data_IF_843229492105
#
_entry.id   IF_843229492105
#
_cell.length_a   1.000
_cell.length_b   1.000
_cell.length_c   1.000
_cell.angle_alpha   90.00
_cell.angle_beta   90.00
_cell.angle_gamma   90.00
#
_symmetry.space_group_name_H-M   'P 1'
#
loop_
_entity.id
_entity.type
_entity.pdbx_description
1 polymer ?
#
# COMPACT_ATOMS: atom_id res chain seq x y z
N UNK A 1 -0.18 -18.38 14.35
CA UNK A 1 0.74 -16.36 14.82
C UNK A 1 1.30 -16.14 13.55
N UNK A 2 1.39 -15.33 13.32
CA UNK A 2 1.75 -14.41 12.03
C UNK A 2 3.20 -13.88 11.73
N UNK A 3 3.93 -14.20 11.47
CA UNK A 3 5.27 -13.86 11.94
C UNK A 3 6.28 -13.45 10.46
N UNK A 4 5.38 -12.33 9.92
CA UNK A 4 5.76 -11.73 8.73
C UNK A 4 4.73 -10.33 9.23
N UNK A 5 5.83 -9.27 8.49
CA UNK A 5 5.18 -8.24 8.19
C UNK A 5 6.04 -7.25 7.00
N UNK A 6 5.76 -6.69 5.89
CA UNK A 6 6.28 -6.41 4.83
C UNK A 6 5.75 -5.43 4.31
N UNK A 7 4.80 -4.41 5.08
CA UNK A 7 4.20 -2.65 4.86
C UNK A 7 4.58 -2.21 6.01
N UNK A 8 5.82 -1.61 6.37
CA UNK A 8 5.46 -0.52 7.11
C UNK A 8 6.68 0.62 6.83
N UNK A 9 6.94 1.39 7.09
CA UNK A 9 7.18 3.14 7.08
C UNK A 9 7.86 3.64 8.29
N UNK A 10 9.12 4.46 7.90
CA UNK A 10 9.73 4.85 9.17
C UNK A 10 9.65 6.64 8.70
N UNK A 11 10.67 6.92 9.20
CA UNK A 11 11.20 8.73 9.45
C UNK A 11 11.77 8.88 7.58
N UNK A 12 11.92 7.85 6.74
CA UNK A 12 12.22 7.84 5.10
C UNK A 12 11.06 8.43 4.20
N UNK A 13 9.74 7.99 4.71
CA UNK A 13 8.64 8.44 4.51
C UNK A 13 8.10 10.19 5.58
N UNK A 14 7.47 10.73 4.66
CA UNK A 14 6.88 12.04 5.44
C UNK A 14 6.42 11.85 6.34
N UNK A 15 5.22 11.05 6.53
CA UNK A 15 4.47 10.39 7.39
C UNK A 15 5.05 9.68 8.37
N UNK A 16 6.00 8.70 8.41
CA UNK A 16 6.72 8.41 9.00
C UNK A 16 7.53 8.71 10.70
N UNK A 17 7.34 8.22 11.71
CA UNK A 17 7.16 8.53 13.07
C UNK A 17 9.00 8.00 13.46
N UNK A 18 8.64 6.55 13.45
CA UNK A 18 9.90 6.01 13.86
C UNK A 18 11.07 5.83 13.31
N UNK A 19 12.14 5.91 13.56
CA UNK A 19 13.62 5.55 13.48
C UNK A 19 14.11 4.03 12.38
N UNK A 20 14.06 3.85 11.61
CA UNK A 20 14.50 2.39 10.92
C UNK A 20 15.22 1.64 11.98
N UNK A 21 16.06 1.97 12.58
CA UNK A 21 16.21 0.83 13.25
C UNK A 21 15.47 -0.01 15.02
N UNK A 22 15.05 1.39 15.33
CA UNK A 22 13.74 0.91 16.08
C UNK A 22 12.88 -0.13 15.80
N UNK A 23 12.12 -0.10 14.32
CA UNK A 23 11.10 -0.66 13.72
C UNK A 23 11.80 -1.90 13.93
N UNK A 24 12.51 -2.19 13.04
CA UNK A 24 13.41 -3.70 12.82
C UNK A 24 14.13 -4.11 14.88
N UNK A 25 14.25 -3.05 15.26
CA UNK A 25 14.11 -3.98 16.84
C UNK A 25 12.97 -4.53 17.19
N UNK A 26 12.01 -3.48 17.01
CA UNK A 26 10.81 -3.87 17.46
C UNK A 26 10.23 -5.27 16.75
N UNK A 27 10.39 -5.54 15.09
CA UNK A 27 10.19 -6.34 14.46
C UNK A 27 11.15 -7.71 15.37
N UNK A 28 12.30 -7.60 15.53
CA UNK A 28 12.78 -8.69 16.43
C UNK A 28 11.96 -8.96 17.65
N UNK A 29 12.09 -7.89 18.94
CA UNK A 29 10.94 -8.57 19.72
C UNK A 29 10.04 -8.64 19.42
N UNK A 30 8.79 -8.89 18.68
CA UNK A 30 8.00 -9.49 18.34
C UNK A 30 8.00 -11.10 17.81
N UNK A 31 9.51 -11.29 17.58
CA UNK A 31 9.81 -12.57 17.19
C UNK A 31 9.54 -12.63 15.27
N UNK A 32 9.05 -11.91 14.78
CA UNK A 32 9.26 -11.74 13.57
C UNK A 32 10.12 -12.57 12.17
N UNK A 33 10.05 -13.44 12.18
CA UNK A 33 10.88 -14.55 10.98
C UNK A 33 11.04 -13.23 9.77
N UNK A 34 10.28 -12.66 8.56
CA UNK A 34 10.66 -11.79 7.95
C UNK A 34 9.88 -9.91 8.35
N UNK A 35 10.78 -9.23 8.26
CA UNK A 35 10.39 -7.82 8.35
C UNK A 35 10.54 -6.96 6.85
N UNK A 36 9.57 -6.27 6.44
CA UNK A 36 9.76 -5.62 5.06
C UNK A 36 9.92 -4.21 5.68
N UNK A 37 10.60 -2.82 5.16
CA UNK A 37 10.48 -1.88 5.01
C UNK A 37 9.87 -1.08 3.68
N UNK A 38 8.59 -0.33 3.83
CA UNK A 38 8.41 -0.26 2.31
C UNK A 38 7.88 1.03 2.11
N UNK A 39 8.71 1.73 2.13
CA UNK A 39 8.98 3.58 2.00
C UNK A 39 7.68 3.94 0.71
N UNK A 40 6.98 5.13 1.33
CA UNK A 40 6.34 5.54 0.67
C UNK A 40 7.03 6.70 -1.12
N UNK A 41 6.99 5.76 -2.15
CA UNK A 41 7.23 6.83 -3.32
C UNK A 41 5.77 7.38 -3.50
N UNK A 42 5.45 8.09 -3.12
CA UNK A 42 4.32 9.03 -4.05
C UNK A 42 4.95 10.27 -5.11
N UNK A 43 5.46 9.91 -6.38
CA UNK A 43 5.62 10.83 -7.03
C UNK A 43 4.35 11.07 -8.09
N UNK A 44 3.18 11.02 -7.55
CA UNK A 44 1.80 11.55 -7.96
C UNK A 44 1.66 12.39 -7.11
N UNK A 45 2.24 12.83 -5.67
CA UNK A 45 1.46 13.76 -4.86
C UNK A 45 2.98 15.24 -5.49
N UNK A 46 4.13 15.19 -5.62
CA UNK A 46 5.08 15.96 -6.13
C UNK A 46 4.41 16.30 -7.40
N UNK A 47 4.14 15.42 -8.42
CA UNK A 47 2.99 16.22 -9.70
C UNK A 47 1.75 16.95 -10.16
N UNK A 48 0.96 16.46 -8.36
CA UNK A 48 -0.15 17.31 -8.44
C UNK A 48 -0.29 17.93 -7.00
N UNK A 49 1.33 18.21 -6.51
CA UNK A 49 1.12 19.43 -5.59
C UNK A 49 0.32 19.17 -3.94
N UNK A 50 0.41 17.76 -4.13
CA UNK A 50 -0.49 17.57 -2.96
C UNK A 50 0.16 17.68 -1.51
N UNK A 51 -0.89 18.13 -0.76
CA UNK A 51 -0.43 18.21 0.39
C UNK A 51 -0.57 17.30 1.84
N UNK A 52 -0.05 17.07 3.30
CA UNK A 52 -0.51 16.67 3.77
C UNK A 52 -0.07 18.14 5.51
N UNK A 53 -1.56 18.66 5.72
CA UNK A 53 -1.21 19.36 7.30
C UNK A 53 -1.01 20.41 6.67
N UNK A 54 -1.38 21.01 5.05
CA UNK A 54 -1.00 22.68 4.70
C UNK A 54 0.51 22.50 4.23
N UNK A 55 1.28 21.31 4.17
CA UNK A 55 2.28 20.99 4.06
C UNK A 55 2.83 20.28 2.89
N UNK A 56 3.78 20.63 2.03
CA UNK A 56 4.31 19.69 0.94
C UNK A 56 4.85 18.75 1.03
N UNK A 57 4.22 17.97 0.56
CA UNK A 57 5.31 16.37 1.01
C UNK A 57 6.44 16.11 0.33
N UNK A 58 7.63 16.13 0.84
CA UNK A 58 8.89 16.05 0.21
C UNK A 58 9.13 14.60 -0.13
N UNK A 59 9.55 14.59 -1.66
CA UNK A 59 10.03 13.16 -2.27
C UNK A 59 11.17 12.69 -1.28
N UNK A 60 10.65 11.39 -1.23
CA UNK A 60 11.60 10.16 -0.92
C UNK A 60 12.97 10.41 -1.10
N UNK A 61 13.98 10.55 -0.17
CA UNK A 61 15.24 10.41 -0.49
C UNK A 61 16.15 8.85 -1.15
N UNK A 62 15.66 8.41 -2.06
CA UNK A 62 15.97 7.18 -2.66
C UNK A 62 17.06 6.49 -1.85
N UNK A 63 18.23 7.10 -2.77
CA UNK A 63 19.33 6.30 -2.47
C UNK A 63 20.02 6.69 -1.19
N UNK A 64 19.53 7.47 -0.40
CA UNK A 64 19.83 7.21 0.84
C UNK A 64 19.09 6.02 1.99
N UNK A 65 17.89 5.61 1.72
CA UNK A 65 16.92 4.85 1.66
C UNK A 65 17.84 3.59 1.47
N UNK A 66 17.43 3.49 -0.05
CA UNK A 66 18.39 1.53 -0.34
C UNK A 66 19.66 1.63 -0.15
N UNK A 67 20.40 2.55 0.57
CA UNK A 67 21.98 2.56 1.06
C UNK A 67 21.67 2.06 2.22
N UNK A 68 21.04 2.75 3.24
CA UNK A 68 21.06 2.62 4.84
C UNK A 68 20.21 1.27 4.64
N UNK A 69 18.83 0.76 4.12
CA UNK A 69 18.10 -0.44 4.19
C UNK A 69 19.46 -1.60 3.73
N UNK A 70 20.00 -1.35 2.68
CA UNK A 70 21.30 -2.53 2.17
C UNK A 70 21.87 -2.60 3.41
N UNK A 71 22.52 -1.89 4.14
CA UNK A 71 23.44 -1.91 5.13
C UNK A 71 22.79 -2.51 6.52
N UNK A 72 21.59 -2.34 6.55
CA UNK A 72 21.08 -2.82 7.79
C UNK A 72 20.31 -3.85 7.40
N UNK A 73 20.29 -4.55 5.92
CA UNK A 73 20.02 -6.25 5.92
C UNK A 73 21.51 -6.68 6.22
N UNK A 74 22.78 -6.22 5.99
CA UNK A 74 23.69 -7.36 6.64
C UNK A 74 24.12 -7.10 8.54
N UNK A 75 23.66 -5.83 8.78
CA UNK A 75 24.30 -5.66 10.24
C UNK A 75 22.94 -6.80 11.12
N UNK A 76 21.55 -6.74 10.41
CA UNK A 76 20.33 -7.70 10.86
C UNK A 76 20.56 -9.10 10.37
N UNK A 77 21.27 -9.60 9.75
CA UNK A 77 20.99 -10.63 8.72
C UNK A 77 21.28 -12.04 9.90
N UNK A 78 21.77 -12.22 11.04
CA UNK A 78 21.85 -12.86 11.92
C UNK A 78 20.55 -12.95 13.24
N UNK A 79 20.04 -12.41 12.92
CA UNK A 79 18.69 -11.58 14.12
C UNK A 79 17.62 -11.99 13.21
N UNK A 80 17.18 -11.53 11.78
CA UNK A 80 15.54 -11.15 11.46
C UNK A 80 16.73 -11.42 9.77
N UNK A 81 15.46 -11.83 8.99
CA UNK A 81 15.56 -11.67 7.69
C UNK A 81 14.68 -10.28 6.93
N UNK A 82 15.67 -9.59 7.22
CA UNK A 82 15.01 -7.78 6.32
C UNK A 82 14.98 -7.10 5.11
N UNK A 83 13.75 -7.37 4.75
CA UNK A 83 14.03 -6.73 3.58
C UNK A 83 13.44 -5.46 3.02
N UNK A 84 14.14 -5.00 2.06
CA UNK A 84 13.86 -3.60 1.25
C UNK A 84 12.98 -3.53 0.25
N UNK A 85 11.81 -2.67 0.43
CA UNK A 85 10.75 -2.88 -0.29
C UNK A 85 10.52 -1.14 -0.75
N UNK A 86 9.96 -1.18 -1.56
CA UNK A 86 9.09 -0.01 -1.64
C UNK A 86 7.39 0.14 -1.92
N UNK A 87 6.94 1.09 -1.53
CA UNK A 87 5.79 0.98 -1.91
C UNK A 87 5.13 2.32 -3.02
N UNK A 88 4.97 2.16 -4.33
CA UNK A 88 4.86 2.55 -5.30
C UNK A 88 2.76 3.22 -5.53
N UNK A 89 2.86 4.33 -5.24
CA UNK A 89 1.24 5.35 -4.92
C UNK A 89 1.15 5.06 -7.07
N UNK A 90 0.08 4.13 -7.17
CA UNK A 90 -0.04 4.07 -8.78
C UNK A 90 -0.54 5.71 -9.37
N UNK A 91 -0.03 5.82 -9.96
CA UNK A 91 -0.67 7.05 -11.20
C UNK A 91 -0.57 6.79 -12.61
N UNK A 92 -2.04 7.43 -13.42
CA UNK A 92 -1.85 6.99 -14.29
C UNK A 92 -1.22 7.96 -15.68
N UNK A 93 -0.43 9.16 -15.16
CA UNK A 93 0.60 9.74 -15.64
C UNK A 93 1.72 9.40 -16.32
N UNK A 94 2.19 8.90 -17.82
CA UNK A 94 2.83 8.13 -18.24
C UNK A 94 4.46 8.56 -17.55
N UNK A 95 4.60 9.42 -17.23
CA UNK A 95 6.03 9.66 -16.53
C UNK A 95 5.85 9.56 -15.32
N UNK A 96 5.43 9.73 -14.25
CA UNK A 96 4.81 8.81 -12.90
C UNK A 96 5.35 7.68 -13.12
N UNK A 97 4.51 7.09 -14.49
CA UNK A 97 5.14 5.61 -13.83
C UNK A 97 6.32 5.14 -14.69
N UNK A 98 7.30 5.99 -15.86
CA UNK A 98 8.52 5.50 -16.40
C UNK A 98 9.44 6.15 -14.90
N UNK A 99 9.23 7.02 -14.13
CA UNK A 99 9.79 7.12 -12.72
C UNK A 99 9.90 6.34 -11.69
N UNK A 100 8.91 5.47 -11.70
CA UNK A 100 8.50 4.31 -10.45
C UNK A 100 9.83 3.05 -11.38
N UNK A 101 9.29 3.06 -12.45
CA UNK A 101 10.50 2.01 -13.37
C UNK A 101 11.41 1.99 -13.29
N UNK A 102 12.48 3.30 -13.53
CA UNK A 102 13.47 3.93 -13.41
C UNK A 102 14.28 3.48 -11.45
N UNK A 103 13.32 3.96 -11.02
CA UNK A 103 13.74 3.38 -9.66
C UNK A 103 13.90 1.95 -9.20
N UNK A 104 12.83 1.38 -9.77
CA UNK A 104 13.13 -0.30 -9.85
C UNK A 104 14.20 -0.57 -10.28
N UNK A 105 14.05 -0.47 -11.58
CA UNK A 105 15.41 -0.75 -12.52
C UNK A 105 16.56 -0.37 -11.84
N UNK A 106 16.78 0.99 -11.19
CA UNK A 106 18.05 1.56 -10.02
C UNK A 106 18.23 0.99 -9.28
N UNK A 107 17.28 0.66 -8.44
CA UNK A 107 17.89 0.46 -7.07
C UNK A 107 17.74 -0.94 -6.64
N UNK A 108 16.86 -1.94 -7.51
CA UNK A 108 15.99 -3.09 -7.14
C UNK A 108 15.76 -3.34 -5.91
N UNK A 109 14.75 -3.21 -5.09
CA UNK A 109 14.01 -3.26 -4.46
C UNK A 109 13.91 -5.13 -4.10
N UNK A 110 13.78 -5.74 -2.98
CA UNK A 110 13.41 -6.45 -3.18
C UNK A 110 11.91 -7.51 -3.10
N UNK A 111 10.99 -6.06 -3.01
CA UNK A 111 9.59 -6.35 -3.61
C UNK A 111 9.11 -4.70 -3.45
N UNK A 112 8.34 -4.96 -4.60
CA UNK A 112 7.45 -3.47 -4.57
C UNK A 112 5.65 -3.85 -4.33
N UNK A 113 5.40 -2.82 -3.58
CA UNK A 113 3.86 -2.80 -3.04
C UNK A 113 3.46 -1.90 -3.98
N UNK A 114 2.14 -2.16 -4.90
CA UNK A 114 1.37 -1.33 -5.79
C UNK A 114 0.57 -0.62 -5.04
N UNK A 115 -0.19 0.43 -4.59
CA UNK A 115 -0.98 0.76 -3.99
C UNK A 115 -1.72 2.21 -4.53
N UNK A 116 -2.74 2.28 -3.92
CA UNK A 116 -3.88 3.65 -4.98
C UNK A 116 -4.08 4.56 -3.65
N UNK A 117 -3.37 5.58 -3.55
CA UNK A 117 -3.37 6.71 -2.59
C UNK A 117 -4.56 7.83 -3.04
N UNK A 118 -4.59 7.97 -4.29
CA UNK A 118 -4.74 9.00 -5.36
C UNK A 118 -5.84 8.63 -5.70
N UNK A 119 -6.54 9.59 -6.05
CA UNK A 119 -8.04 9.24 -7.11
C UNK A 119 -8.94 10.62 -7.08
N UNK A 120 -9.15 11.06 -8.43
CA UNK A 120 -9.85 12.05 -8.54
C UNK A 120 -9.70 13.50 -8.43
N UNK A 121 -7.83 13.39 -8.14
CA UNK A 121 -7.01 14.15 -7.83
C UNK A 121 -6.75 14.80 -6.35
N UNK A 122 -6.89 13.46 -5.14
CA UNK A 122 -7.19 14.07 -4.20
C UNK A 122 -6.68 12.47 -3.03
N UNK A 123 -5.59 12.71 -2.66
CA UNK A 123 -5.73 11.53 -1.18
C UNK A 123 -7.10 11.16 -0.67
N UNK A 124 -7.37 9.70 -1.09
CA UNK A 124 -8.73 8.86 -0.62
C UNK A 124 -8.26 8.34 0.95
N UNK A 125 -7.78 8.68 1.23
CA UNK A 125 -7.18 8.83 3.14
C UNK A 125 -8.19 9.90 3.68
N UNK A 126 -7.79 10.94 2.75
CA UNK A 126 -8.93 12.15 3.86
C UNK A 126 -10.13 12.04 3.64
N UNK A 127 -11.16 12.60 4.57
CA UNK A 127 -12.26 12.90 4.69
C UNK A 127 -12.93 13.81 3.30
N UNK A 128 -12.39 14.82 2.77
CA UNK A 128 -12.52 15.16 1.34
C UNK A 128 -12.55 14.76 0.60
N UNK A 129 -12.31 13.36 0.23
CA UNK A 129 -12.47 12.47 -0.82
C UNK A 129 -13.90 12.15 -0.93
N UNK A 130 -14.68 12.43 -0.04
CA UNK A 130 -16.08 11.99 0.03
C UNK A 130 -17.04 13.03 -0.26
N UNK A 131 -16.29 14.75 -0.45
CA UNK A 131 -16.92 15.64 -0.07
C UNK A 131 -18.20 15.56 -1.41
N UNK A 132 -19.35 15.91 -1.29
CA UNK A 132 -20.14 16.15 -2.63
C UNK A 132 -20.36 14.80 -3.32
N UNK A 133 -19.75 13.96 -2.72
CA UNK A 133 -19.83 12.07 -3.52
C UNK A 133 -20.98 11.18 -3.01
N UNK A 134 -21.81 10.64 -3.45
CA UNK A 134 -22.46 9.52 -2.89
C UNK A 134 -20.62 8.46 -2.58
N UNK A 135 -21.88 6.93 -1.81
CA UNK A 135 -20.26 5.86 -1.37
C UNK A 135 -20.38 5.78 -2.40
N UNK A 136 -21.28 5.39 -3.33
CA UNK A 136 -20.95 4.48 -4.40
C UNK A 136 -20.02 4.69 -5.64
N UNK A 137 -20.18 6.49 -5.75
CA UNK A 137 -19.67 6.93 -6.82
C UNK A 137 -18.00 7.45 -6.40
N UNK A 138 -17.28 7.36 -4.82
CA UNK A 138 -16.67 7.83 -4.58
C UNK A 138 -15.64 6.25 -4.68
N UNK A 139 -16.57 5.09 -4.14
CA UNK A 139 -15.57 4.14 -4.82
C UNK A 139 -15.56 3.48 -5.52
N UNK A 140 -16.55 3.66 -6.45
CA UNK A 140 -16.38 2.86 -7.68
C UNK A 140 -14.97 3.61 -8.50
N UNK A 141 -14.92 5.30 -8.37
CA UNK A 141 -13.98 5.84 -8.39
C UNK A 141 -12.43 5.06 -8.40
N UNK A 142 -12.35 4.68 -7.19
CA UNK A 142 -11.31 4.73 -6.45
C UNK A 142 -10.96 3.02 -6.53
N UNK A 143 -12.02 2.14 -6.81
CA UNK A 143 -11.90 0.92 -7.48
C UNK A 143 -11.85 0.68 -8.91
N UNK A 144 -11.68 1.10 -9.71
CA UNK A 144 -11.46 1.37 -11.20
C UNK A 144 -9.95 2.04 -11.07
N UNK A 145 -9.31 2.78 -10.17
CA UNK A 145 -8.26 3.24 -10.45
C UNK A 145 -7.54 2.25 -9.75
N UNK A 146 -7.67 1.26 -8.71
CA UNK A 146 -7.25 0.42 -8.35
C UNK A 146 -6.98 -0.78 -9.63
N UNK A 147 -7.91 -1.00 -10.45
CA UNK A 147 -8.11 -2.01 -11.59
C UNK A 147 -7.34 -1.52 -12.41
N UNK A 148 -7.00 -0.09 -12.78
CA UNK A 148 -6.14 0.13 -13.48
C UNK A 148 -4.64 0.24 -13.21
N UNK A 149 -4.38 0.10 -11.74
CA UNK A 149 -3.22 0.47 -11.39
C UNK A 149 -2.44 -1.07 -11.42
N UNK A 150 -3.56 -2.23 -12.07
CA UNK A 150 -3.16 -3.76 -12.23
C UNK A 150 -2.29 -3.92 -13.85
N UNK A 151 -2.41 -2.98 -14.64
CA UNK A 151 -2.09 -2.49 -15.30
C UNK A 151 -1.08 -1.67 -15.82
N UNK A 152 -0.22 -1.23 -14.36
CA UNK A 152 1.11 -0.52 -14.08
C UNK A 152 2.14 -0.77 -15.32
N UNK A 153 3.10 0.22 -15.57
CA UNK A 153 4.30 0.03 -16.83
C UNK A 153 5.59 -0.98 -15.45
N UNK A 154 5.56 -0.26 -14.10
CA UNK A 154 6.66 -1.00 -13.61
C UNK A 154 6.28 -2.28 -13.13
N UNK A 155 7.07 -3.49 -12.46
CA UNK A 155 7.20 -4.51 -12.18
C UNK A 155 6.56 -3.76 -10.47
N UNK A 156 5.87 -5.23 -10.01
CA UNK A 156 5.26 -5.19 -8.47
C UNK A 156 4.79 -6.62 -8.39
N UNK A 157 4.60 -6.60 -7.17
CA UNK A 157 4.51 -7.61 -6.18
C UNK A 157 3.25 -8.26 -5.27
N UNK A 158 3.11 -6.67 -5.29
CA UNK A 158 1.53 -6.87 -3.83
C UNK A 158 0.87 -5.87 -4.22
N UNK A 159 -0.59 -6.56 -4.46
CA UNK A 159 -1.57 -4.97 -4.61
C UNK A 159 -2.56 -4.72 -3.33
N UNK A 160 -1.45 -3.37 -2.62
CA UNK A 160 -2.03 -3.31 -1.27
C UNK A 160 -3.74 -2.65 -1.33
N UNK A 161 -3.73 -2.84 0.17
CA UNK A 161 -4.78 -2.00 0.40
C UNK A 161 -6.15 -2.08 0.46
N UNK A 162 -6.48 -2.80 -0.63
CA UNK A 162 -8.35 -2.58 -1.19
C UNK A 162 -9.03 -2.25 -0.22
N UNK A 163 -9.42 -0.80 -0.10
CA UNK A 163 -10.35 -0.36 0.62
C UNK A 163 -9.81 1.03 1.58
N UNK A 164 -8.69 1.33 0.95
CA UNK A 164 -8.23 2.37 1.66
C UNK A 164 -8.80 4.07 1.90
N UNK A 165 -9.85 3.56 0.55
CA UNK A 165 -10.86 4.82 0.79
C UNK A 165 -11.99 4.53 1.88
N UNK A 166 -11.70 3.56 2.82
CA UNK A 166 -13.05 3.75 3.49
C UNK A 166 -12.09 4.17 5.33
N UNK A 167 -11.14 4.16 5.47
CA UNK A 167 -10.25 4.99 6.40
C UNK A 167 -10.99 5.78 7.09
N UNK A 168 -10.99 6.93 6.70
CA UNK A 168 -11.63 7.99 7.11
C UNK A 168 -13.07 8.71 6.34
N UNK A 169 -13.76 7.67 5.55
CA UNK A 169 -14.89 7.82 4.78
C UNK A 169 -15.93 8.51 6.04
N UNK A 170 -16.50 9.71 5.23
CA UNK A 170 -17.56 10.28 6.35
C UNK A 170 -19.21 9.41 5.84
N UNK A 171 -19.26 8.11 5.45
CA UNK A 171 -20.72 7.66 5.22
C UNK A 171 -21.11 6.90 6.43
N UNK A 172 -22.42 6.89 6.98
CA UNK A 172 -23.05 5.88 8.28
C UNK A 172 -22.73 5.23 8.08
N UNK A 173 -22.30 4.03 6.71
CA UNK A 173 -21.75 2.79 6.64
C UNK A 173 -20.53 3.21 6.13
N UNK A 174 -19.07 3.14 6.62
CA UNK A 174 -18.30 3.50 5.60
C UNK A 174 -17.26 1.68 4.48
N UNK A 175 -17.62 1.20 5.07
CA UNK A 175 -17.25 -0.31 5.11
C UNK A 175 -17.49 -0.57 3.24
N UNK A 176 -16.34 -1.03 2.86
CA UNK A 176 -16.45 -1.45 1.47
C UNK A 176 -17.15 -2.84 1.32
N UNK A 177 -18.43 -3.24 1.27
CA UNK A 177 -18.74 -4.20 1.01
C UNK A 177 -18.65 -5.08 -0.20
N UNK A 178 -18.12 -6.01 -0.52
CA UNK A 178 -18.13 -6.91 -1.75
C UNK A 178 -19.71 -6.63 -2.85
N UNK A 179 -20.88 -7.31 -1.90
CA UNK A 179 -21.96 -6.89 -2.35
C UNK A 179 -22.36 -5.52 -3.41
N UNK A 180 -22.24 -4.91 -2.65
CA UNK A 180 -22.07 -2.97 -3.43
C UNK A 180 -20.88 -2.87 -4.85
N UNK A 181 -20.10 -3.60 -4.88
CA UNK A 181 -19.25 -3.69 -5.80
C UNK A 181 -18.91 -4.66 -6.81
N UNK A 182 -19.42 -6.01 -6.54
CA UNK A 182 -19.51 -6.88 -6.97
C UNK A 182 -18.60 -7.00 -8.08
N UNK A 183 -18.73 -6.51 -9.29
CA UNK A 183 -18.88 -6.48 -10.63
C UNK A 183 -16.97 -6.15 -11.07
N UNK A 184 -16.97 -4.96 -10.44
CA UNK A 184 -15.19 -4.44 -10.48
C UNK A 184 -14.31 -4.95 -9.52
N UNK A 185 -15.05 -5.56 -8.01
CA UNK A 185 -14.03 -6.45 -7.26
C UNK A 185 -13.76 -7.65 -7.93
N UNK A 186 -14.64 -8.26 -8.29
CA UNK A 186 -14.12 -9.41 -9.43
C UNK A 186 -13.47 -9.78 -10.24
N UNK A 187 -13.46 -8.35 -11.39
CA UNK A 187 -12.52 -8.14 -12.13
C UNK A 187 -10.66 -7.98 -11.08
N UNK A 188 -10.93 -7.24 -10.48
CA UNK A 188 -10.08 -6.76 -9.69
C UNK A 188 -9.21 -8.40 -9.21
N UNK A 189 -10.19 -8.72 -8.74
CA UNK A 189 -9.40 -10.66 -7.70
C UNK A 189 -9.05 -11.25 -8.46
N UNK A 190 -9.90 -11.61 -9.80
CA UNK A 190 -9.62 -12.35 -11.25
C UNK A 190 -8.15 -11.79 -11.70
N UNK A 191 -7.95 -10.32 -11.80
CA UNK A 191 -6.55 -10.20 -12.55
C UNK A 191 -5.52 -10.41 -11.75
N UNK A 192 -5.63 -9.69 -10.30
CA UNK A 192 -4.72 -10.18 -9.08
C UNK A 192 -4.02 -11.65 -9.06
N UNK A 193 -4.95 -12.98 -9.30
CA UNK A 193 -4.72 -13.97 -9.45
C UNK A 193 -4.24 -14.42 -11.25
N UNK A 194 -5.08 -13.93 -11.73
CA UNK A 194 -4.49 -14.14 -13.81
C UNK A 194 -2.91 -13.60 -13.58
N UNK A 195 -2.49 -12.68 -13.06
CA UNK A 195 -1.10 -12.09 -12.79
C UNK A 195 -0.13 -12.81 -11.87
N UNK A 196 -0.60 -13.55 -10.84
CA UNK A 196 -0.01 -14.26 -9.60
C UNK A 196 0.53 -13.02 -9.11
N UNK A 197 -0.25 -12.31 -8.85
CA UNK A 197 0.24 -10.70 -7.86
C UNK A 197 -0.19 -11.45 -6.47
N UNK A 198 0.08 -10.47 -5.29
CA UNK A 198 -0.25 -10.84 -3.73
C UNK A 198 -1.09 -9.98 -3.50
N UNK A 199 -2.13 -10.65 -3.20
CA UNK A 199 -2.94 -9.44 -2.34
C UNK A 199 -3.17 -9.49 -0.89
N UNK A 200 -2.87 -7.89 -0.47
CA UNK A 200 -2.42 -7.80 0.79
C UNK A 200 -3.71 -7.79 2.03
N UNK A 201 -3.30 -8.29 3.06
CA UNK A 201 -4.11 -7.86 4.21
C UNK A 201 -3.34 -7.37 5.21
N UNK A 202 -4.21 -5.93 4.92
CA UNK A 202 -3.67 -4.80 5.93
C UNK A 202 -4.43 -4.38 7.51
N UNK A 203 -3.43 -4.35 8.21
CA UNK A 203 -4.27 -4.32 9.32
C UNK A 203 -4.63 -2.91 10.06
N UNK A 204 -4.26 -1.93 9.15
CA UNK A 204 -4.39 -0.66 9.59
C UNK A 204 -5.50 -0.11 9.10
N UNK A 205 -6.53 -1.24 9.48
CA UNK A 205 -8.04 -0.25 9.37
C UNK A 205 -8.57 0.62 10.25
N UNK A 206 -9.27 1.65 10.27
CA UNK A 206 -9.80 2.76 10.79
C UNK A 206 -11.09 2.58 10.91
N UNK A 207 -11.84 1.84 9.77
CA UNK A 207 -13.71 1.87 9.59
C UNK A 207 -14.12 0.55 10.44
N UNK A 208 -14.80 1.20 11.46
CA UNK A 208 -15.75 0.62 12.36
C UNK A 208 -16.11 -0.89 12.21
N UNK A 209 -16.09 -1.95 12.78
CA UNK A 209 -16.35 -3.30 12.55
C UNK A 209 -15.78 -3.82 11.44
N UNK A 210 -14.53 -3.13 10.71
CA UNK A 210 -14.14 -3.72 9.65
C UNK A 210 -12.38 -3.95 10.41
N UNK A 211 -11.49 -5.28 10.87
CA UNK A 211 -10.49 -5.48 11.60
C UNK A 211 -8.99 -5.06 10.41
N UNK A 212 -9.29 -5.40 9.27
CA UNK A 212 -8.82 -5.01 8.09
C UNK A 212 -8.98 -5.08 6.86
N UNK A 213 -8.50 -4.98 5.39
CA UNK A 213 -8.50 -4.20 4.75
C UNK A 213 -7.74 -5.28 3.50
N UNK A 214 -8.82 -5.80 2.28
CA UNK A 214 -9.93 -5.52 2.07
C UNK A 214 -10.81 -6.13 3.20
N UNK A 215 -11.90 -6.07 3.05
CA UNK A 215 -13.00 -6.75 4.37
C UNK A 215 -12.71 -8.80 4.20
N UNK A 216 -13.52 -9.03 5.20
CA UNK A 216 -13.60 -10.84 5.39
C UNK A 216 -14.75 -11.11 3.88
N UNK A 217 -15.42 -10.21 3.65
CA UNK A 217 -16.26 -10.82 2.57
C UNK A 217 -15.49 -10.53 1.10
N UNK A 218 -14.70 -9.82 0.69
CA UNK A 218 -13.70 -10.09 0.03
C UNK A 218 -12.77 -10.64 -0.26
N UNK A 219 -12.43 -11.21 0.90
CA UNK A 219 -11.23 -12.28 1.04
C UNK A 219 -11.82 -13.57 0.72
N UNK A 220 -12.78 -13.22 1.59
CA UNK A 220 -13.74 -14.80 0.93
C UNK A 220 -13.92 -14.98 -0.34
N UNK A 221 -13.99 -13.91 -1.32
CA UNK A 221 -14.55 -14.23 -2.65
C UNK A 221 -12.99 -13.95 -3.47
N UNK A 222 -12.35 -13.68 -2.99
CA UNK A 222 -10.82 -13.79 -3.55
C UNK A 222 -10.39 -15.48 -3.11
N UNK A 223 -10.78 -15.97 -2.37
CA UNK A 223 -10.10 -17.59 -1.92
C UNK A 223 -10.94 -17.95 -3.48
N UNK A 224 -12.31 -18.47 -3.37
CA UNK A 224 -13.89 -18.54 -4.19
C UNK A 224 -12.81 -18.64 -5.32
N UNK A 225 -12.48 -17.69 -6.05
CA UNK A 225 -12.08 -17.24 -7.15
C UNK A 225 -10.30 -18.07 -7.37
N UNK A 226 -10.29 -18.58 -6.14
CA UNK A 226 -9.11 -19.20 -6.78
C UNK A 226 -7.71 -18.71 -6.36
N UNK A 227 -7.93 -17.78 -5.70
CA UNK A 227 -6.81 -16.79 -4.81
C UNK A 227 -6.43 -17.44 -4.10
N UNK A 228 -4.64 -17.41 -3.59
CA UNK A 228 -4.11 -18.01 -2.54
C UNK A 228 -2.76 -17.22 -2.35
N UNK A 229 -2.68 -16.80 -2.96
CA UNK A 229 -1.47 -15.90 -2.25
C UNK A 229 -2.01 -14.46 -1.29
N UNK A 230 -1.29 -13.95 -0.14
CA UNK A 230 -1.80 -13.18 0.35
C UNK A 230 -0.48 -12.56 1.41
N UNK A 231 -0.80 -11.44 1.00
CA UNK A 231 0.69 -11.18 2.47
C UNK A 231 -0.03 -10.20 3.31
N UNK A 232 0.30 -10.35 4.94
CA UNK A 232 0.07 -9.53 5.94
C UNK A 232 1.20 -8.44 6.25
N UNK A 233 0.01 -6.92 6.80
CA UNK A 233 0.96 -5.95 6.63
C UNK A 233 -0.08 -5.30 7.62
N UNK A 234 0.75 -4.29 8.51
CA UNK A 234 0.59 -3.58 9.51
C UNK A 234 0.20 -2.45 9.03
N UNK A 235 1.42 -1.87 8.40
CA UNK A 235 1.08 -0.44 7.51
C UNK A 235 1.69 0.69 8.57
N UNK A 236 2.32 -0.06 9.74
CA UNK A 236 2.89 0.86 10.82
C UNK A 236 3.94 2.16 10.08
N UNK A 237 3.33 2.91 11.16
CA UNK A 237 4.35 4.36 10.88
C UNK A 237 4.83 4.88 12.28
N UNK A 238 4.79 4.17 13.49
CA UNK A 238 5.63 3.98 14.36
C UNK A 238 5.55 2.72 15.31
#
# INVERSE_FOLDING_TARGET
MIKTDIHTHTTFSADGISDIKEMIEQAIRMKLAFYGISEHFNYDYDRLKLTIDDKPVPPIEEKKYFTCIRALQKEYAPKIRLLAGAEFGFDHDSRTQERYMDTENKFKPDYVINSVHVCLGTDCYFPHFCYGRSKALAYNAYLYRVLESLDAVYDYDIVAHIGYCSRNAIYPDPKLHYSDFSDVLDEILKRIIAKNKILEVNTSSRTAGSPFIPDTDILERYFELGGRAVSFASDAHD
#
